data_IF_154893397277
#
_entry.id   IF_154893397277
#
_cell.length_a   1.000
_cell.length_b   1.000
_cell.length_c   1.000
_cell.angle_alpha   90.00
_cell.angle_beta   90.00
_cell.angle_gamma   90.00
#
_symmetry.space_group_name_H-M   'P 1'
#
loop_
_entity.id
_entity.type
_entity.pdbx_description
1 polymer ?
#
# COMPACT_ATOMS: atom_id res chain seq x y z
N UNK A 1 -2.78 -3.11 2.45
CA UNK A 1 -2.66 -2.12 2.45
C UNK A 1 -1.82 -1.25 1.31
N UNK A 2 -2.01 -0.55 0.62
CA UNK A 2 -1.81 0.24 -0.43
C UNK A 2 -0.82 1.48 0.03
N UNK A 3 0.21 1.73 0.17
CA UNK A 3 1.10 3.20 0.25
C UNK A 3 1.05 3.69 -0.92
N UNK A 4 0.46 5.05 -1.42
CA UNK A 4 1.06 5.99 -2.38
C UNK A 4 2.08 6.78 -1.79
N UNK A 5 2.91 6.61 -2.77
CA UNK A 5 4.25 7.62 -2.57
C UNK A 5 4.60 8.38 -3.49
N UNK A 6 4.21 10.01 -3.30
CA UNK A 6 4.54 11.34 -3.68
C UNK A 6 4.99 12.33 -2.76
N UNK A 7 4.95 13.35 -3.16
CA UNK A 7 5.29 14.10 -2.93
C UNK A 7 4.50 14.74 -1.41
N UNK A 8 3.86 13.97 -1.11
CA UNK A 8 2.53 13.92 0.10
C UNK A 8 3.03 13.81 1.23
N UNK A 9 3.24 12.71 0.96
CA UNK A 9 3.40 11.26 1.81
C UNK A 9 4.73 11.36 2.91
N UNK A 10 4.33 11.41 4.30
CA UNK A 10 5.14 11.95 5.44
C UNK A 10 5.28 13.18 5.17
N UNK A 11 4.24 14.07 4.75
CA UNK A 11 4.15 15.82 4.63
C UNK A 11 3.72 16.27 6.15
N UNK A 12 2.67 15.43 6.13
CA UNK A 12 2.02 16.14 7.08
C UNK A 12 1.09 15.09 7.85
N UNK A 13 0.71 14.84 8.97
CA UNK A 13 0.20 13.73 9.61
C UNK A 13 1.04 12.58 9.77
N UNK A 14 2.57 13.04 9.33
CA UNK A 14 3.46 12.06 9.95
C UNK A 14 2.92 10.99 10.58
N UNK A 15 3.00 10.92 11.80
CA UNK A 15 3.09 10.45 12.89
C UNK A 15 2.21 9.60 13.17
N UNK A 16 0.40 9.92 12.67
CA UNK A 16 -0.62 9.12 12.25
C UNK A 16 -0.06 8.25 11.18
N UNK A 17 0.44 8.18 9.84
CA UNK A 17 0.62 7.67 9.23
C UNK A 17 1.64 6.31 9.43
N UNK A 18 2.82 6.92 10.07
CA UNK A 18 3.64 5.82 10.51
C UNK A 18 3.24 5.14 11.64
N UNK A 19 2.40 5.81 12.34
CA UNK A 19 1.34 4.33 13.61
C UNK A 19 0.49 3.36 12.54
N UNK A 20 -0.32 3.85 11.53
CA UNK A 20 -1.32 3.13 10.85
C UNK A 20 -0.33 2.24 10.18
N UNK A 21 1.09 2.57 9.38
CA UNK A 21 1.94 1.77 8.76
C UNK A 21 2.13 0.07 10.01
N UNK A 22 2.78 1.00 11.47
CA UNK A 22 3.36 0.14 11.86
C UNK A 22 2.04 -1.16 12.60
N UNK A 23 1.55 -0.31 12.81
CA UNK A 23 -0.30 -1.34 13.30
C UNK A 23 -0.25 -2.66 12.21
N UNK A 24 -0.56 -2.14 11.27
CA UNK A 24 -0.47 -3.20 9.49
C UNK A 24 0.38 -4.33 9.65
N UNK A 25 1.67 -3.39 9.97
CA UNK A 25 3.21 -4.33 10.06
C UNK A 25 2.64 -5.69 11.14
N UNK A 26 2.39 -5.03 12.40
CA UNK A 26 2.33 -6.17 13.89
C UNK A 26 1.15 -6.76 13.51
N UNK A 27 0.07 -6.40 12.76
CA UNK A 27 -0.75 -6.73 12.35
C UNK A 27 -0.93 -8.49 11.17
N UNK A 28 0.45 -7.98 10.52
CA UNK A 28 0.47 -9.03 9.22
C UNK A 28 -0.37 -8.50 8.21
N UNK A 29 -0.41 -7.55 8.17
CA UNK A 29 -1.63 -7.00 7.07
C UNK A 29 0.13 -6.83 6.23
N UNK A 30 -0.54 -7.00 4.88
CA UNK A 30 0.89 -7.15 3.84
C UNK A 30 0.50 -5.64 2.95
N UNK A 31 1.99 -4.55 3.39
CA UNK A 31 1.50 -3.41 2.71
C UNK A 31 2.46 -3.24 0.88
N UNK A 32 2.11 -2.97 0.02
CA UNK A 32 2.25 -2.84 -1.26
C UNK A 32 2.49 -1.03 -1.55
N UNK A 33 3.93 -0.82 -2.03
CA UNK A 33 4.37 0.32 -2.16
C UNK A 33 3.54 0.83 -3.90
N UNK A 34 3.02 2.21 -4.14
CA UNK A 34 2.91 2.32 -5.52
C UNK A 34 3.72 3.78 -5.38
N UNK A 35 4.96 4.07 -6.29
CA UNK A 35 5.37 5.16 -6.40
C UNK A 35 5.16 5.61 -7.69
N UNK A 36 4.64 6.82 -7.09
CA UNK A 36 3.70 7.77 -8.55
C UNK A 36 4.96 8.71 -8.88
N UNK A 37 4.67 7.99 -10.51
CA UNK A 37 5.79 9.11 -11.14
C UNK A 37 5.89 10.45 -11.66
N UNK A 38 3.89 10.21 -11.85
CA UNK A 38 3.69 11.66 -12.60
C UNK A 38 4.01 13.14 -11.53
N UNK A 39 4.30 14.00 -12.05
CA UNK A 39 5.02 15.23 -11.08
C UNK A 39 3.60 16.14 -11.18
N UNK A 40 2.88 15.89 -11.64
CA UNK A 40 1.97 16.78 -12.22
C UNK A 40 0.70 15.92 -10.92
N UNK A 41 0.88 14.85 -10.41
CA UNK A 41 0.19 14.09 -9.38
C UNK A 41 1.27 13.85 -8.06
N UNK A 42 2.48 14.87 -8.36
CA UNK A 42 2.70 14.84 -6.81
C UNK A 42 3.62 13.71 -7.15
N UNK A 43 4.39 13.07 -8.03
CA UNK A 43 5.74 11.96 -8.54
C UNK A 43 7.36 13.08 -8.43
N UNK A 44 7.67 12.00 -7.49
CA UNK A 44 9.22 13.01 -6.82
C UNK A 44 10.21 11.51 -6.69
N UNK A 45 11.27 12.04 -6.66
CA UNK A 45 12.35 11.22 -7.30
C UNK A 45 12.32 9.99 -5.41
N UNK A 46 12.55 9.44 -5.68
CA UNK A 46 12.43 7.89 -4.41
C UNK A 46 12.90 7.93 -3.19
N UNK A 47 14.54 8.86 -3.25
CA UNK A 47 15.25 9.53 -2.32
C UNK A 47 14.18 9.97 -1.03
N UNK A 48 13.47 11.14 -2.14
CA UNK A 48 12.30 11.95 -0.90
C UNK A 48 11.95 11.19 0.26
N UNK A 49 11.52 9.86 -0.67
CA UNK A 49 10.87 9.09 0.63
C UNK A 49 11.40 8.45 1.31
N UNK A 50 12.72 8.28 1.61
CA UNK A 50 13.41 7.84 2.45
C UNK A 50 13.80 8.93 3.65
N UNK A 51 13.84 10.02 2.94
CA UNK A 51 14.54 11.39 4.11
C UNK A 51 13.24 11.97 4.74
N UNK A 52 12.24 11.60 4.36
CA UNK A 52 11.15 11.80 5.15
C UNK A 52 10.14 10.40 6.10
N UNK A 53 10.65 9.72 5.31
CA UNK A 53 10.39 8.15 6.21
C UNK A 53 10.52 8.12 7.75
N UNK A 54 9.99 8.11 9.18
CA UNK A 54 10.48 8.23 10.14
C UNK A 54 11.71 6.47 10.34
N UNK A 55 12.79 6.71 11.19
CA UNK A 55 13.50 5.92 11.09
C UNK A 55 12.89 4.44 11.46
N UNK A 56 12.09 4.76 12.28
CA UNK A 56 11.44 3.46 12.81
C UNK A 56 10.88 2.69 12.11
N UNK A 57 10.24 2.86 11.02
CA UNK A 57 9.86 2.21 9.84
C UNK A 57 10.87 1.53 8.93
N UNK A 58 11.52 2.17 8.70
CA UNK A 58 13.27 1.90 7.87
C UNK A 58 14.21 0.44 8.43
N UNK A 59 13.95 1.10 9.77
CA UNK A 59 14.77 -0.31 10.41
C UNK A 59 13.94 -1.27 10.99
N UNK A 60 14.48 -2.93 11.09
CA UNK A 60 14.15 -4.13 11.52
C UNK A 60 13.10 -3.41 12.86
N UNK A 61 12.27 -4.18 13.06
CA UNK A 61 11.49 -5.38 12.02
C UNK A 61 10.88 -4.89 11.05
N UNK A 62 10.34 -3.47 10.99
CA UNK A 62 9.47 -2.75 9.54
C UNK A 62 9.99 -2.90 8.82
N UNK A 63 11.00 -2.39 8.07
CA UNK A 63 11.96 -2.49 6.95
C UNK A 63 10.89 -2.04 6.00
N UNK A 64 10.14 -0.61 5.98
CA UNK A 64 9.14 -0.64 4.91
C UNK A 64 9.45 -0.91 3.50
N UNK A 65 10.92 -0.19 3.00
CA UNK A 65 11.66 -0.18 1.82
C UNK A 65 11.89 -1.41 0.84
N UNK A 66 12.37 -2.55 2.09
CA UNK A 66 12.71 -3.61 2.01
C UNK A 66 12.03 -4.34 0.92
N UNK A 67 10.75 -4.21 0.67
CA UNK A 67 9.99 -4.67 -0.59
C UNK A 67 9.93 -3.73 -1.93
N UNK A 68 10.10 -4.16 -2.98
CA UNK A 68 9.90 -3.33 -4.23
C UNK A 68 8.70 -2.50 -4.26
N UNK A 69 8.86 -1.28 -4.23
CA UNK A 69 7.62 -0.13 -4.86
C UNK A 69 7.44 -0.02 -6.20
N UNK A 70 6.19 -0.25 -6.42
CA UNK A 70 5.90 -0.17 -8.12
C UNK A 70 5.33 1.12 -8.54
N UNK A 71 6.10 1.20 -9.83
CA UNK A 71 6.09 2.47 -10.08
C UNK A 71 4.71 2.91 -11.02
N UNK A 72 3.96 3.53 -10.49
CA UNK A 72 2.48 4.33 -11.19
C UNK A 72 2.68 5.16 -12.08
N UNK A 73 3.20 4.54 -13.36
CA UNK A 73 3.23 5.43 -14.46
C UNK A 73 2.30 6.94 -15.28
N UNK A 74 2.85 7.59 -15.64
CA UNK A 74 1.76 9.03 -15.84
C UNK A 74 0.34 8.61 -17.24
N UNK A 75 1.23 8.01 -17.96
CA UNK A 75 0.50 7.33 -19.12
C UNK A 75 -0.89 6.31 -18.09
N UNK A 76 -2.02 6.55 -19.15
CA UNK A 76 -3.37 6.05 -18.41
C UNK A 76 -3.26 4.47 -18.74
N UNK A 77 -2.54 4.65 -20.16
CA UNK A 77 -2.25 2.77 -20.46
C UNK A 77 -1.20 2.22 -19.65
N UNK A 78 -0.12 2.60 -19.16
CA UNK A 78 1.35 2.07 -18.65
C UNK A 78 0.48 2.17 -17.15
N UNK A 79 -0.46 3.45 -16.55
CA UNK A 79 -1.00 3.10 -14.97
C UNK A 79 -1.67 1.68 -14.79
N UNK A 80 -2.39 1.28 -15.77
CA UNK A 80 -3.25 -0.13 -15.97
C UNK A 80 -2.05 -1.20 -15.87
N UNK A 81 -1.09 -1.12 -16.29
CA UNK A 81 0.08 -2.11 -15.85
C UNK A 81 0.88 -2.27 -14.85
N UNK A 82 0.69 -1.06 -14.16
CA UNK A 82 1.00 -0.84 -13.03
C UNK A 82 0.08 -1.29 -11.92
N UNK A 83 -1.16 -1.45 -11.96
CA UNK A 83 -1.95 -1.59 -11.34
C UNK A 83 -2.44 -3.33 -11.68
N UNK A 84 -1.84 -3.90 -12.59
CA UNK A 84 -1.96 -5.41 -12.55
C UNK A 84 -0.65 -5.97 -11.82
N UNK A 85 0.39 -4.93 -11.98
CA UNK A 85 1.75 -5.74 -11.15
C UNK A 85 1.41 -5.55 -9.63
N UNK A 86 0.72 -4.76 -9.26
CA UNK A 86 0.08 -4.69 -8.05
C UNK A 86 -0.46 -6.14 -7.62
N UNK A 87 -1.13 -6.20 -8.12
CA UNK A 87 -2.30 -7.23 -7.89
C UNK A 87 -1.55 -8.56 -8.55
N UNK A 88 -0.70 -8.50 -8.94
CA UNK A 88 0.17 -10.12 -9.42
C UNK A 88 1.22 -10.21 -8.45
N UNK A 89 1.83 -9.14 -7.98
CA UNK A 89 2.75 -8.99 -6.89
C UNK A 89 2.59 -10.11 -5.98
N UNK A 90 3.96 -10.35 -5.34
CA UNK A 90 3.39 -11.37 -3.78
C UNK A 90 2.65 -10.62 -3.18
N UNK A 91 2.93 -9.40 -2.75
CA UNK A 91 2.10 -8.38 -1.78
C UNK A 91 1.02 -8.15 -2.29
N UNK A 92 0.70 -8.13 -2.96
CA UNK A 92 -0.66 -8.04 -3.72
C UNK A 92 -1.53 -9.42 -3.56
N UNK A 93 -0.76 -10.48 -4.03
CA UNK A 93 -1.21 -11.67 -3.71
C UNK A 93 -1.11 -12.04 -1.92
N UNK A 94 -0.92 -11.67 -1.49
CA UNK A 94 -1.08 -11.42 0.31
C UNK A 94 -1.78 -11.18 0.40
N UNK A 95 -1.74 -10.02 0.24
CA UNK A 95 -3.42 -8.78 0.77
C UNK A 95 -4.59 -9.45 0.32
N UNK A 96 -4.37 -9.92 -0.93
CA UNK A 96 -5.88 -10.51 -1.74
C UNK A 96 -5.93 -11.48 -0.73
N UNK A 97 -5.09 -12.17 -0.27
CA UNK A 97 -5.28 -13.50 0.46
C UNK A 97 -5.84 -13.47 1.98
N UNK A 98 -5.06 -12.15 2.75
CA UNK A 98 -5.43 -11.55 3.88
C UNK A 98 -6.83 -10.83 3.99
N UNK A 99 -7.28 -10.31 2.96
CA UNK A 99 -8.88 -9.68 3.29
C UNK A 99 -9.76 -10.99 2.75
N UNK A 100 -9.75 -11.78 1.80
CA UNK A 100 -10.74 -13.21 1.57
C UNK A 100 -10.56 -13.56 3.45
N UNK A 101 -9.20 -13.50 4.22
CA UNK A 101 -9.67 -14.70 5.32
C UNK A 101 -10.66 -13.79 6.29
N UNK A 102 -10.28 -12.29 6.29
CA UNK A 102 -10.71 -11.39 7.21
C UNK A 102 -12.16 -10.89 6.64
N UNK A 103 -12.70 -11.45 5.74
CA UNK A 103 -13.69 -10.81 4.82
C UNK A 103 -15.18 -11.50 5.30
N UNK A 104 -16.24 -10.72 6.96
CA UNK A 104 -17.57 -11.69 7.09
C UNK A 104 -18.07 -12.64 6.07
N UNK A 105 -18.21 -13.82 6.63
CA UNK A 105 -18.76 -14.87 5.99
C UNK A 105 -20.19 -13.84 5.22
N UNK A 106 -19.99 -14.23 4.07
CA UNK A 106 -21.02 -13.51 2.97
C UNK A 106 -21.64 -14.39 2.92
N UNK A 107 -22.58 -14.90 3.86
CA UNK A 107 -23.50 -16.08 4.25
C UNK A 107 -24.70 -15.16 3.52
N UNK A 108 -24.75 -15.73 2.64
CA UNK A 108 -25.53 -15.29 1.76
C UNK A 108 -26.61 -14.98 2.65
N UNK A 109 -26.44 -13.63 2.17
CA UNK A 109 -27.33 -12.79 2.68
C UNK A 109 -28.76 -13.06 2.58
N UNK A 110 -28.66 -13.96 1.52
CA UNK A 110 -29.48 -14.42 0.75
C UNK A 110 -30.69 -14.14 1.75
N UNK A 111 -30.26 -15.24 2.43
CA UNK A 111 -30.65 -15.76 3.48
C UNK A 111 -31.67 -14.83 4.03
N UNK A 112 -31.85 -13.96 3.52
CA UNK A 112 -32.19 -13.28 4.13
C UNK A 112 -33.68 -13.77 3.84
N UNK A 113 -33.59 -13.65 3.52
CA UNK A 113 -34.91 -13.86 2.73
C UNK A 113 -35.56 -14.31 3.21
N UNK A 114 -36.50 -14.12 3.43
CA UNK A 114 -37.00 -14.31 3.27
C UNK A 114 -37.66 -14.11 3.18
N UNK A 115 -37.99 -14.31 3.62
CA UNK A 115 -38.52 -14.10 3.50
C UNK A 115 -39.38 -13.65 3.74
#
# INVERSE_FOLDING_TARGET
LLLLLNNQTFCEDKMALASLLVRAREAGCPVVLLWEQDPDCGGCPFHIFKERTPLELQLPPHKLFDDLAVPLYRSAELRKVSLRQVLHSRHGREAAGYLRRRAPSRAPPSRLAPA
#
